data_IF_247953786054
#
_entry.id   IF_247953786054
#
_cell.length_a   1.000
_cell.length_b   1.000
_cell.length_c   1.000
_cell.angle_alpha   90.00
_cell.angle_beta   90.00
_cell.angle_gamma   90.00
#
_symmetry.space_group_name_H-M   'P 1'
#
loop_
_entity.id
_entity.type
_entity.pdbx_description
1 polymer ?
#
# COMPACT_ATOMS: atom_id res chain seq x y z
N UNK A 1 8.96 -6.43 -1.34
CA UNK A 1 6.92 -6.82 -0.96
C UNK A 1 6.80 -7.74 -2.00
N UNK A 2 6.37 -6.84 -3.23
CA UNK A 2 5.40 -6.58 -4.83
C UNK A 2 6.02 -8.22 -5.51
N UNK A 3 7.41 -8.47 -5.50
CA UNK A 3 7.86 -9.63 -5.80
C UNK A 3 7.38 -10.49 -5.49
N UNK A 4 7.10 -10.96 -3.91
CA UNK A 4 7.06 -11.88 -3.31
C UNK A 4 4.92 -11.98 -3.19
N UNK A 5 4.61 -10.52 -3.13
CA UNK A 5 2.49 -11.10 -2.87
C UNK A 5 2.30 -10.79 -3.90
N UNK A 6 2.95 -10.85 -5.04
CA UNK A 6 1.87 -10.69 -6.44
C UNK A 6 1.87 -12.14 -6.99
N UNK A 7 3.21 -13.17 -7.00
CA UNK A 7 2.68 -14.30 -7.08
C UNK A 7 2.21 -15.02 -5.68
N UNK A 8 2.53 -14.72 -4.54
CA UNK A 8 1.32 -15.21 -3.98
C UNK A 8 0.16 -14.95 -3.67
N UNK A 9 -0.42 -13.85 -4.55
CA UNK A 9 -1.87 -13.87 -5.15
C UNK A 9 -2.44 -14.80 -5.55
N UNK A 10 -1.97 -15.33 -7.01
CA UNK A 10 -2.51 -16.04 -7.57
C UNK A 10 -2.31 -17.47 -7.16
N UNK A 11 -1.28 -18.00 -6.16
CA UNK A 11 -1.55 -18.93 -5.54
C UNK A 11 -2.39 -19.16 -4.17
N UNK A 12 -2.77 -18.14 -3.77
CA UNK A 12 -3.77 -17.88 -2.34
C UNK A 12 -4.99 -18.04 -3.06
N UNK A 13 -5.65 -16.64 -4.29
CA UNK A 13 -6.69 -16.57 -4.43
C UNK A 13 -7.28 -17.67 -5.36
N UNK A 14 -8.78 -18.11 -5.31
CA UNK A 14 -9.53 -19.36 -5.51
C UNK A 14 -10.10 -18.98 -6.79
N UNK A 15 -10.01 -17.45 -7.16
CA UNK A 15 -10.73 -17.08 -8.93
C UNK A 15 -10.06 -15.51 -8.63
N UNK A 16 -10.79 -14.82 -10.01
CA UNK A 16 -10.20 -13.90 -10.56
C UNK A 16 -10.54 -12.17 -9.57
N UNK A 17 -11.58 -12.82 -8.94
CA UNK A 17 -11.88 -11.76 -8.14
C UNK A 17 -11.07 -11.32 -6.71
N UNK A 18 -11.01 -12.33 -5.95
CA UNK A 18 -9.79 -12.35 -4.81
C UNK A 18 -8.72 -12.64 -5.36
N UNK A 19 -7.90 -13.23 -6.47
CA UNK A 19 -6.56 -12.73 -7.15
C UNK A 19 -6.73 -11.44 -7.48
N UNK A 20 -7.65 -11.00 -8.11
CA UNK A 20 -7.22 -8.99 -8.48
C UNK A 20 -7.65 -8.15 -7.16
N UNK A 21 -7.95 -8.30 -5.89
CA UNK A 21 -8.19 -8.03 -4.87
C UNK A 21 -6.79 -8.29 -3.88
N UNK A 22 -6.47 -9.25 -3.75
CA UNK A 22 -5.08 -9.18 -3.81
C UNK A 22 -3.77 -8.85 -4.23
N UNK A 23 -3.85 -9.04 -5.80
CA UNK A 23 -2.92 -7.93 -6.25
C UNK A 23 -3.18 -6.62 -6.72
N UNK A 24 -3.93 -5.83 -6.63
CA UNK A 24 -4.92 -4.45 -6.73
C UNK A 24 -4.05 -3.90 -5.49
N UNK A 25 -4.54 -4.48 -4.05
CA UNK A 25 -3.82 -3.76 -2.84
C UNK A 25 -2.53 -3.86 -2.77
N UNK A 26 -1.73 -5.17 -3.32
CA UNK A 26 -0.26 -4.91 -3.36
C UNK A 26 0.20 -3.74 -4.33
N UNK A 27 -0.22 -3.08 -5.58
CA UNK A 27 -0.19 -1.88 -6.38
C UNK A 27 -0.49 -0.82 -5.80
N UNK A 28 -1.77 -0.72 -4.92
CA UNK A 28 -2.41 0.23 -4.40
C UNK A 28 -1.17 0.81 -3.39
N UNK A 29 -0.54 0.05 -2.46
CA UNK A 29 1.07 -0.03 -1.97
C UNK A 29 1.78 1.00 -2.44
N UNK A 30 2.32 0.35 -3.47
CA UNK A 30 3.13 0.99 -4.50
C UNK A 30 2.85 2.16 -5.39
N UNK A 31 1.67 2.68 -5.33
CA UNK A 31 1.01 3.73 -5.90
C UNK A 31 1.52 5.01 -4.27
N UNK A 32 0.75 4.42 -3.22
CA UNK A 32 1.04 5.13 -2.09
C UNK A 32 2.18 5.55 -2.22
N UNK A 33 3.41 4.82 -1.81
CA UNK A 33 4.79 5.24 -1.75
C UNK A 33 5.82 5.98 -2.81
N UNK A 34 5.03 5.49 -4.01
CA UNK A 34 5.59 6.75 -5.33
C UNK A 34 5.03 7.90 -4.82
N UNK A 35 3.96 8.17 -4.46
CA UNK A 35 3.36 9.37 -3.95
C UNK A 35 3.72 10.00 -3.19
N UNK A 36 4.10 9.46 -2.04
CA UNK A 36 5.10 9.87 -0.88
C UNK A 36 6.34 10.11 -0.94
N UNK A 37 7.09 9.04 -2.02
CA UNK A 37 8.24 9.80 -2.42
C UNK A 37 8.32 10.70 -3.05
N UNK A 38 6.97 10.95 -4.03
CA UNK A 38 7.28 12.34 -5.36
C UNK A 38 6.66 13.66 -4.33
N UNK A 39 5.98 13.55 -3.32
CA UNK A 39 5.18 14.67 -2.56
C UNK A 39 7.04 14.75 -1.53
N UNK A 40 7.44 14.41 -0.93
CA UNK A 40 9.17 14.47 -0.32
C UNK A 40 9.89 14.78 -0.85
N UNK A 41 10.09 14.72 -2.50
CA UNK A 41 10.78 15.24 -3.27
C UNK A 41 10.69 16.42 -4.03
N UNK A 42 9.34 16.90 -4.11
CA UNK A 42 8.76 18.08 -4.61
C UNK A 42 8.71 19.46 -3.57
N UNK A 43 8.79 18.73 -2.40
CA UNK A 43 9.21 19.36 -1.12
C UNK A 43 10.45 19.86 -0.80
N UNK A 44 11.66 18.75 -0.60
CA UNK A 44 12.85 18.99 -0.59
C UNK A 44 14.10 19.87 -1.78
N UNK A 45 12.95 19.91 -2.48
CA UNK A 45 13.43 20.67 -3.86
C UNK A 45 13.00 22.38 -3.77
N UNK A 46 12.24 22.59 -2.79
CA UNK A 46 11.72 24.01 -2.56
C UNK A 46 12.36 24.25 -1.51
N UNK A 47 13.34 23.87 -0.68
CA UNK A 47 14.26 23.91 0.53
C UNK A 47 14.04 24.11 1.73
N UNK A 48 14.77 24.37 2.34
CA UNK A 48 14.92 23.86 3.81
C UNK A 48 14.25 24.46 5.04
N UNK A 49 13.50 25.67 4.57
CA UNK A 49 13.21 26.59 5.27
C UNK A 49 11.44 26.56 5.55
N UNK A 50 10.85 25.19 5.12
CA UNK A 50 9.86 25.18 4.48
C UNK A 50 8.77 24.71 6.25
N UNK A 51 7.57 25.87 6.42
CA UNK A 51 7.07 25.94 7.65
C UNK A 51 6.41 24.46 8.14
N UNK A 52 5.38 24.64 8.96
CA UNK A 52 4.54 23.96 9.51
C UNK A 52 3.57 23.28 7.81
N UNK A 53 3.43 23.51 7.18
CA UNK A 53 2.45 23.37 5.67
C UNK A 53 3.15 21.78 5.38
N UNK A 54 4.77 21.94 5.24
CA UNK A 54 5.40 21.11 4.53
C UNK A 54 5.50 19.75 5.17
N UNK A 55 5.60 19.94 6.93
CA UNK A 55 5.47 18.68 7.63
C UNK A 55 4.23 18.09 7.55
N UNK A 56 2.85 18.98 7.47
CA UNK A 56 1.20 18.11 6.99
C UNK A 56 1.53 17.52 5.77
N UNK A 57 2.05 18.16 4.73
CA UNK A 57 2.23 17.13 3.94
C UNK A 57 3.13 15.85 3.43
N UNK A 58 3.86 15.76 4.38
CA UNK A 58 4.89 14.71 4.51
C UNK A 58 3.96 13.74 5.38
N UNK A 59 3.43 14.24 6.56
CA UNK A 59 2.60 13.50 7.81
C UNK A 59 1.35 12.89 6.57
N UNK A 60 0.65 13.47 6.08
CA UNK A 60 -0.61 13.23 4.96
C UNK A 60 -0.26 12.09 4.26
N UNK A 61 1.05 12.10 3.58
CA UNK A 61 1.57 11.31 2.61
C UNK A 61 2.22 10.09 3.19
N UNK A 62 2.79 10.11 4.43
CA UNK A 62 3.33 8.50 5.21
C UNK A 62 1.85 8.36 6.23
N UNK A 63 0.80 9.24 6.04
CA UNK A 63 -0.35 8.52 6.50
C UNK A 63 -1.18 7.74 5.34
N UNK A 64 -1.29 7.94 4.28
CA UNK A 64 -1.65 7.36 3.16
C UNK A 64 -1.11 6.02 2.61
N UNK A 65 0.43 5.78 3.19
CA UNK A 65 1.07 4.66 2.67
C UNK A 65 0.74 3.57 3.75
N UNK A 66 0.17 4.74 5.53
CA UNK A 66 -0.05 3.48 6.24
C UNK A 66 -1.37 3.00 6.05
N UNK A 67 -2.40 3.67 5.64
CA UNK A 67 -3.58 3.24 5.05
C UNK A 67 -3.72 2.08 4.22
N UNK A 68 -2.99 2.41 3.28
CA UNK A 68 -2.72 1.53 2.02
C UNK A 68 -2.01 0.05 2.89
N UNK A 69 -1.28 0.53 3.22
CA UNK A 69 -0.54 -0.87 4.07
C UNK A 69 -1.56 -2.18 5.19
N UNK A 70 -2.36 -1.08 5.72
CA UNK A 70 -3.59 -1.57 6.44
C UNK A 70 -4.81 -2.10 6.27
N UNK A 71 -4.98 -1.75 4.55
CA UNK A 71 -5.90 -2.21 3.78
C UNK A 71 -5.18 -3.09 3.05
N UNK A 72 -4.08 -3.59 2.46
CA UNK A 72 -3.43 -4.61 2.10
C UNK A 72 -3.54 -5.93 3.26
N UNK A 73 -2.81 -5.14 4.57
CA UNK A 73 -2.24 -6.53 5.25
C UNK A 73 -4.07 -7.23 5.66
N UNK A 74 -5.55 -6.22 5.75
CA UNK A 74 -6.26 -6.66 5.68
C UNK A 74 -7.03 -7.48 5.07
N UNK A 75 -6.98 -7.29 3.71
CA UNK A 75 -7.26 -8.32 2.64
C UNK A 75 -6.88 -9.33 2.53
N UNK A 76 -5.66 -9.71 2.89
CA UNK A 76 -4.49 -10.55 3.08
C UNK A 76 -5.07 -11.51 3.94
N UNK A 77 -5.11 -11.28 5.00
CA UNK A 77 -5.43 -11.48 6.53
C UNK A 77 -6.56 -12.14 6.75
N UNK A 78 -7.52 -11.36 5.60
CA UNK A 78 -8.68 -12.00 5.55
C UNK A 78 -8.83 -13.55 4.38
N UNK A 79 -8.17 -12.93 3.23
CA UNK A 79 -7.79 -14.17 2.09
C UNK A 79 -7.22 -15.45 2.85
N UNK A 80 -6.49 -15.38 3.82
CA UNK A 80 -5.32 -16.44 4.69
C UNK A 80 -6.60 -16.93 5.51
N UNK A 81 -7.38 -16.50 6.42
CA UNK A 81 -8.31 -16.47 7.17
C UNK A 81 -9.36 -17.60 6.58
N UNK A 82 -9.42 -16.66 5.40
CA UNK A 82 -11.05 -17.66 4.46
C UNK A 82 -10.55 -19.26 4.16
N UNK A 83 -8.95 -19.14 3.25
CA UNK A 83 -8.67 -20.16 2.64
C UNK A 83 -8.31 -21.59 3.89
N UNK A 84 -7.93 -21.24 5.26
CA UNK A 84 -7.67 -21.82 6.65
C UNK A 84 -8.70 -22.53 7.31
N UNK A 85 -9.47 -21.27 7.66
CA UNK A 85 -10.75 -21.34 8.50
C UNK A 85 -11.88 -22.23 8.11
N UNK A 86 -12.24 -21.67 6.69
CA UNK A 86 -13.41 -22.04 5.98
C UNK A 86 -13.09 -22.97 4.56
N UNK A 87 -12.10 -23.14 4.48
CA UNK A 87 -11.44 -23.57 3.42
C UNK A 87 -11.89 -24.91 2.67
#
# INVERSE_FOLDING_TARGET
MAFVLLPAAFWLGRGWLEVAALAGTVVLVLITELLNSGIESAIDRIGPELHDLSKRAKDMGSAAVLLSVLLCSGVWAAALFQRFFHG
#
